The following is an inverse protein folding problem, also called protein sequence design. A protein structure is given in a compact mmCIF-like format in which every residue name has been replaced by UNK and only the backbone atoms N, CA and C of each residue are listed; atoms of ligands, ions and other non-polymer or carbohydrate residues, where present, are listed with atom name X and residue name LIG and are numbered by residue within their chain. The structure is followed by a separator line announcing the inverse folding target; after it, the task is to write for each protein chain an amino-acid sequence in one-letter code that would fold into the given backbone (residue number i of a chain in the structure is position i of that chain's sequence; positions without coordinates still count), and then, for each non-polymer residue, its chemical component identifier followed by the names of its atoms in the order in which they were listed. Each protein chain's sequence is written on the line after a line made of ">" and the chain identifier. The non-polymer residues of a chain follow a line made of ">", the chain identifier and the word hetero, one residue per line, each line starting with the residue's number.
data_IF_503562146183
#
_entry.id   IF_503562146183
#
_cell.length_a   1.000
_cell.length_b   1.000
_cell.length_c   1.000
_cell.angle_alpha   90.00
_cell.angle_beta   90.00
_cell.angle_gamma   90.00
#
_symmetry.space_group_name_H-M   'P 1'
#
loop_
_entity.id
_entity.type
_entity.pdbx_description
1 polymer ?
#
# COMPACT_ATOMS: atom_id res chain seq x y z
N UNK A 1 18.54 -2.02 -5.05
CA UNK A 1 17.45 -3.60 -5.38
C UNK A 1 16.82 -2.69 -6.35
N UNK A 2 15.79 -3.37 -7.30
CA UNK A 2 15.24 -3.17 -7.96
C UNK A 2 13.60 -3.17 -7.18
N UNK A 3 12.80 -1.90 -7.81
CA UNK A 3 11.61 -1.41 -7.17
C UNK A 3 10.90 -2.70 -7.59
N UNK A 4 10.91 -3.67 -8.83
CA UNK A 4 9.72 -4.78 -8.97
C UNK A 4 10.03 -5.80 -8.20
N UNK A 5 11.76 -6.10 -7.57
CA UNK A 5 11.66 -6.72 -6.51
C UNK A 5 10.98 -6.91 -5.33
N UNK A 6 11.08 -5.62 -4.90
CA UNK A 6 10.34 -5.45 -3.78
C UNK A 6 9.06 -5.31 -3.50
N UNK A 7 8.80 -5.10 -4.63
CA UNK A 7 6.95 -5.09 -5.34
C UNK A 7 6.23 -6.36 -4.93
N UNK A 8 7.19 -7.38 -6.03
CA UNK A 8 7.11 -8.78 -6.00
C UNK A 8 6.79 -9.38 -4.79
N UNK A 9 7.95 -9.28 -4.01
CA UNK A 9 8.24 -10.03 -2.63
C UNK A 9 7.44 -9.23 -1.48
N UNK A 10 6.88 -8.35 -1.96
CA UNK A 10 5.84 -7.44 -0.70
C UNK A 10 4.66 -8.24 -0.84
N UNK A 11 3.92 -8.34 -2.37
CA UNK A 11 2.73 -9.20 -2.90
C UNK A 11 2.51 -10.45 -2.11
N UNK A 12 3.66 -11.13 -2.65
CA UNK A 12 3.80 -12.57 -2.35
C UNK A 12 4.01 -12.85 -0.62
N UNK A 13 4.98 -12.42 -0.38
CA UNK A 13 5.68 -13.23 1.08
C UNK A 13 4.87 -11.84 2.20
N UNK A 14 4.14 -10.93 1.78
CA UNK A 14 3.89 -10.04 3.02
C UNK A 14 2.50 -10.44 3.12
N UNK A 15 1.91 -9.49 4.63
CA UNK A 15 0.94 -9.74 5.03
C UNK A 15 -0.49 -9.48 4.44
N UNK A 16 -1.41 -9.76 3.46
CA UNK A 16 -2.44 -9.20 3.23
C UNK A 16 -3.76 -8.58 4.11
N UNK A 17 -4.18 -7.30 3.65
CA UNK A 17 -5.45 -7.28 4.13
C UNK A 17 -6.66 -6.50 3.45
N UNK A 18 -7.71 -7.09 3.25
CA UNK A 18 -8.56 -6.79 2.19
C UNK A 18 -9.69 -5.81 2.87
N UNK A 19 -10.04 -4.59 2.14
CA UNK A 19 -10.95 -3.58 2.38
C UNK A 19 -11.69 -3.55 1.45
N UNK A 20 -12.62 -2.91 1.62
CA UNK A 20 -13.76 -2.31 0.38
C UNK A 20 -13.25 -2.51 -0.98
N UNK A 21 -12.46 -1.42 -0.90
CA UNK A 21 -11.87 -0.71 -2.16
C UNK A 21 -10.46 -0.70 -2.42
N UNK A 22 -9.49 -1.30 -1.75
CA UNK A 22 -8.19 -1.65 -1.91
C UNK A 22 -7.69 -3.07 -0.90
N UNK A 23 -6.75 -3.15 -1.42
CA UNK A 23 -5.92 -4.35 -0.36
C UNK A 23 -4.34 -3.89 -0.47
N UNK A 24 -4.50 -4.06 1.40
CA UNK A 24 -2.87 -3.46 1.34
C UNK A 24 -1.96 -4.62 1.94
N UNK A 25 -0.77 -4.94 1.16
CA UNK A 25 0.09 -5.72 1.13
C UNK A 25 1.12 -5.03 1.86
N UNK A 26 1.68 -5.45 3.73
CA UNK A 26 3.13 -5.07 4.03
C UNK A 26 4.11 -6.32 3.99
N UNK A 27 5.48 -5.60 4.23
CA UNK A 27 6.58 -6.73 4.70
C UNK A 27 7.50 -6.10 5.17
N UNK A 28 8.22 -6.12 6.10
CA UNK A 28 9.13 -5.88 6.60
C UNK A 28 10.22 -6.35 5.78
N UNK A 29 11.58 -5.41 5.02
CA UNK A 29 12.57 -5.35 4.39
C UNK A 29 13.71 -6.64 5.45
N UNK A 30 14.43 -7.11 4.97
CA UNK A 30 15.63 -7.31 5.74
C UNK A 30 16.78 -6.54 6.05
N UNK A 31 17.65 -6.84 6.81
CA UNK A 31 18.77 -5.91 6.94
C UNK A 31 20.25 -5.65 5.65
N UNK A 32 19.87 -6.51 4.87
CA UNK A 32 20.45 -6.85 3.57
C UNK A 32 19.91 -5.77 2.37
N UNK A 33 18.58 -5.75 2.55
CA UNK A 33 18.18 -4.58 1.95
C UNK A 33 17.80 -3.00 2.05
N UNK A 34 17.97 -1.85 1.00
CA UNK A 34 18.34 -0.70 1.27
C UNK A 34 17.49 -0.14 2.14
N UNK A 35 17.72 0.71 3.22
CA UNK A 35 17.08 1.23 4.39
C UNK A 35 17.21 2.77 4.31
N UNK A 36 16.89 2.93 3.18
CA UNK A 36 16.59 4.61 2.98
C UNK A 36 15.24 4.87 3.47
N UNK A 37 14.69 3.94 3.90
CA UNK A 37 13.12 5.06 4.01
C UNK A 37 12.21 3.84 4.00
N UNK A 38 10.81 4.06 4.44
CA UNK A 38 9.84 2.88 4.42
C UNK A 38 9.34 3.55 2.67
N UNK A 39 9.16 2.34 1.75
CA UNK A 39 8.61 2.74 0.92
C UNK A 39 7.03 2.02 0.33
N UNK A 40 6.58 2.98 -0.28
CA UNK A 40 5.18 2.29 -0.76
C UNK A 40 4.87 2.40 -2.37
N UNK A 41 4.21 1.52 -3.02
CA UNK A 41 3.65 1.32 -4.21
C UNK A 41 2.75 0.98 -4.51
N UNK A 42 1.94 1.31 -5.79
CA UNK A 42 0.94 0.92 -6.45
C UNK A 42 0.20 0.25 -7.28
N UNK A 43 -0.41 -0.60 -6.99
CA UNK A 43 -1.27 -1.66 -8.28
C UNK A 43 -2.41 -1.16 -8.68
N UNK A 44 -2.56 -0.46 -9.90
CA UNK A 44 -3.49 0.35 -10.39
C UNK A 44 -3.77 -0.56 -11.25
N UNK A 45 -4.39 -1.50 -11.78
CA UNK A 45 -4.62 -2.44 -12.96
C UNK A 45 -6.20 -1.85 -14.25
N UNK A 46 -6.32 -2.15 -15.48
CA UNK A 46 -6.79 -1.78 -16.21
C UNK A 46 -7.97 -1.63 -15.96
N UNK A 47 -8.38 -3.19 -15.42
CA UNK A 47 -10.09 -2.61 -14.75
C UNK A 47 -10.78 -1.90 -14.12
N UNK A 48 -9.51 -0.95 -13.38
CA UNK A 48 -10.06 -0.23 -12.11
C UNK A 48 -10.82 0.72 -13.26
N UNK A 49 -10.49 0.89 -14.58
CA UNK A 49 -11.32 2.65 -15.55
C UNK A 49 -10.16 2.52 -16.44
N UNK A 50 -10.54 3.67 -16.65
CA UNK A 50 -9.93 4.73 -18.10
C UNK A 50 -8.15 4.74 -17.49
N UNK A 51 -7.74 5.26 -18.41
CA UNK A 51 -6.44 6.12 -18.14
C UNK A 51 -6.35 6.93 -17.41
N UNK A 52 -7.52 7.85 -17.64
CA UNK A 52 -7.67 9.21 -16.71
C UNK A 52 -8.41 8.97 -15.42
N UNK A 53 -9.48 7.92 -15.37
CA UNK A 53 -9.47 7.48 -14.18
C UNK A 53 -8.28 6.89 -13.15
N UNK A 54 -7.66 6.06 -13.80
CA UNK A 54 -6.63 5.08 -13.03
C UNK A 54 -5.97 6.25 -12.40
N UNK A 55 -5.21 7.41 -12.92
CA UNK A 55 -4.26 8.40 -12.98
C UNK A 55 -4.64 9.06 -11.71
N UNK A 56 -6.61 9.32 -11.56
CA UNK A 56 -7.09 9.65 -10.49
C UNK A 56 -7.24 9.11 -9.11
N UNK A 57 -7.04 7.93 -8.86
CA UNK A 57 -7.12 6.90 -8.01
C UNK A 57 -5.74 6.89 -8.09
N UNK A 58 -4.99 6.58 -8.56
CA UNK A 58 -2.95 6.97 -8.19
C UNK A 58 -2.66 8.31 -7.16
N UNK A 59 -3.67 9.54 -7.92
CA UNK A 59 -2.90 10.94 -6.91
C UNK A 59 -3.87 10.72 -5.30
N UNK A 60 -5.45 10.00 -5.73
CA UNK A 60 -6.03 10.23 -4.32
C UNK A 60 -4.92 9.53 -3.44
N UNK A 61 -4.46 8.23 -3.92
CA UNK A 61 -4.13 6.97 -2.91
C UNK A 61 -2.31 7.64 -2.59
N UNK A 62 -1.86 8.25 -3.67
CA UNK A 62 -0.56 9.12 -3.20
C UNK A 62 -0.65 9.92 -2.32
N UNK A 63 -2.11 10.57 -2.25
CA UNK A 63 -1.85 12.17 -1.18
C UNK A 63 -2.28 11.59 -0.08
N UNK A 64 -2.96 10.37 0.20
CA UNK A 64 -3.68 9.55 1.54
C UNK A 64 -1.98 9.04 2.04
N UNK A 65 -1.30 8.31 1.15
CA UNK A 65 -0.72 7.79 1.71
C UNK A 65 0.71 8.59 2.65
N UNK A 66 0.80 9.66 1.91
CA UNK A 66 1.93 10.16 2.12
C UNK A 66 2.07 10.83 3.52
N UNK A 67 0.84 10.95 4.52
CA UNK A 67 1.26 11.12 5.84
C UNK A 67 1.20 10.09 6.82
N UNK A 68 1.02 8.77 6.26
CA UNK A 68 0.79 7.19 6.93
C UNK A 68 2.55 6.77 6.85
N UNK A 69 3.67 7.75 5.90
CA UNK A 69 4.87 7.23 5.96
C UNK A 69 5.45 7.24 6.89
N UNK A 70 5.23 8.67 7.58
CA UNK A 70 5.97 9.09 9.06
C UNK A 70 5.98 8.20 9.89
N UNK A 71 4.27 7.25 10.20
CA UNK A 71 4.49 6.28 11.18
C UNK A 71 5.02 4.85 11.01
N UNK A 72 5.92 4.75 9.64
CA UNK A 72 6.15 3.38 9.23
C UNK A 72 7.95 3.48 9.66
N UNK A 73 8.29 2.07 9.85
CA UNK A 73 9.89 1.88 10.00
C UNK A 73 10.55 2.11 8.81
N UNK A 74 11.82 2.33 8.40
CA UNK A 74 12.72 2.27 7.49
C UNK A 74 12.50 1.30 6.51
N UNK A 75 12.44 0.10 7.03
CA UNK A 75 12.24 -1.08 5.88
C UNK A 75 11.10 -1.50 5.94
N UNK A 76 9.90 -0.88 6.35
CA UNK A 76 8.83 -1.19 5.71
C UNK A 76 8.43 -1.57 4.15
N UNK A 77 7.96 -2.05 3.76
CA UNK A 77 7.00 -2.43 2.17
C UNK A 77 5.66 -2.33 2.11
N UNK A 78 5.43 -1.35 1.69
CA UNK A 78 4.02 -1.30 1.41
C UNK A 78 3.43 -1.08 0.11
N UNK A 79 2.27 -2.73 -0.70
CA UNK A 79 1.77 -1.61 -2.04
C UNK A 79 0.39 -2.42 -1.48
N UNK A 80 -0.24 -1.19 -2.54
CA UNK A 80 -1.69 -0.47 -2.39
C UNK A 80 -2.53 -1.25 -3.56
N UNK A 81 -3.21 -2.16 -3.03
CA UNK A 81 -3.90 -2.25 -5.20
C UNK A 81 -4.97 -2.14 -5.22
N UNK A 82 -5.85 -0.85 -6.01
CA UNK A 82 -6.64 -0.56 -6.09
C UNK A 82 -7.38 -1.78 -6.59
N UNK A 83 -8.71 -1.71 -6.04
CA UNK A 83 -9.76 -2.59 -6.76
C UNK A 83 -10.44 -1.85 -7.24
N UNK A 84 -11.69 -1.74 -8.91
CA UNK A 84 -12.56 -1.52 -9.66
C UNK A 84 -13.13 -0.01 -8.49
N UNK A 85 -13.60 -0.31 -7.59
CA UNK A 85 -14.66 0.28 -6.76
C UNK A 85 -14.24 1.46 -6.27
N UNK A 86 -12.74 1.37 -6.30
CA UNK A 86 -11.86 2.73 -5.32
C UNK A 86 -11.78 4.01 -6.13
N UNK A 87 -12.25 3.77 -7.26
CA UNK A 87 -12.48 4.90 -8.21
C UNK A 87 -13.87 6.05 -8.19
N UNK A 88 -14.70 5.07 -7.28
CA UNK A 88 -15.62 5.75 -6.98
C UNK A 88 -15.83 6.36 -5.33
N UNK A 89 -14.94 6.13 -4.66
CA UNK A 89 -14.62 6.79 -3.10
C UNK A 89 -13.84 7.93 -3.26
N UNK A 90 -14.38 8.72 -2.10
CA UNK A 90 -13.03 9.91 -1.71
C UNK A 90 -11.96 9.37 -1.19
N UNK A 91 -11.23 10.36 -0.93
CA UNK A 91 -10.13 10.20 -0.50
C UNK A 91 -10.07 10.23 0.87
N UNK A 92 -11.16 10.92 1.65
CA UNK A 92 -11.14 10.50 3.18
C UNK A 92 -11.59 9.25 3.40
N UNK A 93 -12.68 8.46 2.67
CA UNK A 93 -12.48 7.19 2.78
C UNK A 93 -11.80 6.08 2.22
N UNK A 94 -10.75 6.16 0.81
CA UNK A 94 -9.27 5.41 0.94
C UNK A 94 -8.54 6.04 2.27
N UNK A 95 -8.26 6.48 2.88
CA UNK A 95 -7.27 7.12 4.19
C UNK A 95 -7.70 6.16 5.47
N UNK A 96 -9.12 6.22 5.20
CA UNK A 96 -9.60 5.15 6.79
C UNK A 96 -9.19 3.59 5.80
N UNK A 97 -9.54 3.41 4.71
CA UNK A 97 -8.73 1.72 4.97
C UNK A 97 -7.51 1.41 4.67
N UNK A 98 -6.82 2.61 4.13
CA UNK A 98 -5.31 2.54 4.33
C UNK A 98 -4.98 2.43 5.64
N UNK A 99 -5.28 3.10 6.25
CA UNK A 99 -5.27 3.04 8.18
C UNK A 99 -5.27 1.72 8.74
N UNK A 100 -6.91 1.29 8.50
CA UNK A 100 -7.08 0.20 9.29
C UNK A 100 -6.25 -0.99 8.72
N UNK A 101 -6.40 -1.13 6.88
CA UNK A 101 -5.36 -1.75 6.65
C UNK A 101 -3.94 -2.08 7.08
N UNK A 102 -2.96 -0.71 6.91
CA UNK A 102 -1.72 -1.28 7.55
C UNK A 102 -2.00 -1.98 8.97
N UNK A 103 -2.86 -0.92 10.22
CA UNK A 103 -3.08 -1.60 11.05
C UNK A 103 -3.49 -2.89 11.58
N UNK A 104 -4.01 -3.47 10.93
CA UNK A 104 -4.00 -5.48 10.87
C UNK A 104 -2.96 -5.82 10.52
N UNK A 105 -2.47 -5.55 9.34
CA UNK A 105 -1.51 -6.14 8.29
C UNK A 105 -0.72 -6.74 9.73
N UNK A 106 -0.05 -5.03 9.99
CA UNK A 106 1.33 -5.25 11.06
C UNK A 106 0.76 -5.80 12.26
N UNK A 107 -0.11 -5.96 13.01
CA UNK A 107 -1.30 -7.13 13.92
C UNK A 107 -0.90 -8.22 13.87
N UNK A 108 -1.16 -8.74 12.15
CA UNK A 108 -1.15 -10.28 11.78
C UNK A 108 -0.10 -10.73 11.80
N UNK A 109 0.81 -9.42 11.80
CA UNK A 109 2.62 -9.81 11.27
C UNK A 109 3.20 -10.06 13.16
N UNK A 110 2.66 -9.75 13.91
CA UNK A 110 3.02 -9.66 15.43
C UNK A 110 4.09 -8.56 15.38
N UNK A 111 3.88 -7.38 14.70
CA UNK A 111 4.61 -6.85 14.75
C UNK A 111 4.61 -5.33 15.82
N UNK A 112 5.30 -4.63 16.83
CA UNK A 112 4.71 -3.87 17.87
C UNK A 112 4.97 -2.18 16.85
N UNK A 113 4.11 -1.35 17.28
CA UNK A 113 4.52 0.07 17.32
C UNK A 113 4.14 1.09 18.00
#
# INVERSE_FOLDING_TARGET
>A
MRRSTEFDATVKYGMRTVQPDVIVHVRRASQREDDEGPRVGLIIAKRVGTAVERHRVARRLRHVARPLLAGLNPRDRVVIRALPSSRHVSSAWLDQQLRSGLKRAFDMAGTER
#
